data_IF_382351587351
#
_entry.id   IF_382351587351
#
_cell.length_a   1.000
_cell.length_b   1.000
_cell.length_c   1.000
_cell.angle_alpha   90.00
_cell.angle_beta   90.00
_cell.angle_gamma   90.00
#
_symmetry.space_group_name_H-M   'P 1'
#
loop_
_entity.id
_entity.type
_entity.pdbx_description
1 polymer ?
#
# COMPACT_ATOMS: atom_id res chain seq x y z
N UNK A 1 22.76 3.47 14.95
CA UNK A 1 21.53 3.30 15.35
C UNK A 1 21.20 1.21 15.03
N UNK A 2 20.56 0.73 16.06
CA UNK A 2 20.20 -0.37 16.09
C UNK A 2 19.67 -0.80 15.00
N UNK A 3 19.93 -2.29 14.61
CA UNK A 3 19.70 -2.71 13.24
C UNK A 3 18.12 -3.46 13.65
N UNK A 4 16.94 -3.36 12.75
CA UNK A 4 16.12 -4.15 13.57
C UNK A 4 16.10 -5.54 13.13
N UNK A 5 16.05 -6.53 14.52
CA UNK A 5 15.73 -8.02 13.90
C UNK A 5 14.97 -8.25 13.78
N UNK A 6 14.84 -9.07 12.12
CA UNK A 6 13.84 -9.44 12.04
C UNK A 6 14.03 -11.28 11.92
N UNK A 7 12.60 -11.81 11.62
CA UNK A 7 12.50 -13.24 11.94
C UNK A 7 11.47 -13.91 10.80
N UNK A 8 11.87 -14.88 9.96
CA UNK A 8 10.25 -15.01 9.09
C UNK A 8 9.31 -15.46 9.73
N UNK A 9 7.98 -15.17 9.15
CA UNK A 9 6.60 -15.42 9.58
C UNK A 9 6.53 -17.06 9.12
N UNK A 10 5.57 -17.58 10.05
CA UNK A 10 4.81 -18.81 10.14
C UNK A 10 4.22 -18.61 8.29
N UNK A 11 3.35 -19.83 8.08
CA UNK A 11 2.99 -19.91 6.26
C UNK A 11 1.28 -19.21 6.67
N UNK A 12 1.25 -19.57 7.73
CA UNK A 12 -0.40 -19.04 8.00
C UNK A 12 -0.24 -17.21 8.87
N UNK A 13 0.70 -16.37 9.20
CA UNK A 13 0.44 -15.64 9.13
C UNK A 13 0.66 -14.88 7.45
N UNK A 14 1.35 -15.36 6.51
CA UNK A 14 2.12 -15.36 5.55
C UNK A 14 0.49 -14.69 4.79
N UNK A 15 -0.44 -15.74 4.70
CA UNK A 15 -1.22 -16.26 4.06
C UNK A 15 -2.33 -15.05 4.55
N UNK A 16 -2.18 -15.08 5.96
CA UNK A 16 -3.18 -13.53 6.57
C UNK A 16 -2.69 -12.66 6.23
N UNK A 17 -1.59 -12.57 5.91
CA UNK A 17 -1.10 -10.70 5.50
C UNK A 17 -1.71 -10.79 4.48
N UNK A 18 -1.02 -11.62 3.17
CA UNK A 18 -2.16 -11.90 1.56
C UNK A 18 -4.24 -11.58 1.71
N UNK A 19 -4.37 -11.71 2.22
CA UNK A 19 -5.88 -12.04 2.61
C UNK A 19 -6.16 -10.53 3.06
N UNK A 20 -5.09 -9.56 3.98
CA UNK A 20 -5.27 -8.35 4.17
C UNK A 20 -5.32 -7.51 3.34
N UNK A 21 -4.04 -7.28 2.78
CA UNK A 21 -3.64 -6.70 1.25
C UNK A 21 -4.45 -6.78 0.01
N UNK A 22 -5.35 -8.25 -0.13
CA UNK A 22 -6.41 -8.47 -0.61
C UNK A 22 -7.44 -7.63 -0.55
N UNK A 23 -7.84 -8.18 0.87
CA UNK A 23 -9.11 -6.64 1.23
C UNK A 23 -8.93 -5.19 0.63
N UNK A 24 -7.39 -4.86 1.01
CA UNK A 24 -7.25 -3.68 1.05
C UNK A 24 -7.05 -2.68 -0.57
N UNK A 25 -6.73 -3.71 -1.25
CA UNK A 25 -7.00 -3.36 -2.57
C UNK A 25 -8.05 -3.31 -3.41
N UNK A 26 -8.72 -3.96 -2.88
CA UNK A 26 -10.31 -4.69 -3.54
C UNK A 26 -11.40 -2.88 -3.26
N UNK A 27 -10.97 -2.24 -1.73
CA UNK A 27 -11.73 -1.07 -1.29
C UNK A 27 -11.07 -0.15 -2.20
N UNK A 28 -10.00 -0.37 -2.44
CA UNK A 28 -8.99 0.51 -3.20
C UNK A 28 -10.01 0.78 -4.69
N UNK A 29 -9.68 -0.32 -5.33
CA UNK A 29 -10.10 -0.47 -6.52
C UNK A 29 -11.57 0.00 -6.81
N UNK A 30 -12.53 -0.36 -6.00
CA UNK A 30 -13.93 -0.48 -5.73
C UNK A 30 -14.34 1.12 -5.13
N UNK A 31 -13.41 2.19 -5.33
CA UNK A 31 -13.68 3.54 -4.64
C UNK A 31 -14.42 3.65 -2.99
N UNK A 32 -14.25 2.74 -2.36
CA UNK A 32 -14.54 2.81 -1.45
C UNK A 32 -13.66 3.16 -0.30
N UNK A 33 -13.38 4.52 -0.94
CA UNK A 33 -12.30 5.25 0.04
C UNK A 33 -12.34 5.43 1.77
N UNK A 34 -13.04 5.52 2.26
CA UNK A 34 -13.31 5.74 3.63
C UNK A 34 -13.14 4.48 4.12
N UNK A 35 -13.57 2.90 3.50
CA UNK A 35 -13.15 1.65 4.30
C UNK A 35 -11.53 1.04 4.22
N UNK A 36 -11.03 1.59 2.86
CA UNK A 36 -9.96 2.05 2.58
C UNK A 36 -9.08 2.75 3.78
N UNK A 37 -9.24 3.81 4.16
CA UNK A 37 -8.95 4.46 5.46
C UNK A 37 -8.66 3.94 6.82
N UNK A 38 -9.49 3.30 7.05
CA UNK A 38 -9.81 2.35 7.82
C UNK A 38 -9.01 1.26 8.12
N UNK A 39 -8.18 0.82 7.13
CA UNK A 39 -7.67 -0.08 7.24
C UNK A 39 -6.16 0.28 7.65
N UNK A 40 -6.09 1.62 7.80
CA UNK A 40 -4.91 2.42 8.89
C UNK A 40 -5.47 2.40 10.08
N UNK A 41 -4.10 2.40 10.38
CA UNK A 41 -4.18 3.04 12.42
C UNK A 41 -4.42 3.96 12.45
N UNK A 42 -4.86 5.10 13.52
CA UNK A 42 -5.13 6.27 13.61
C UNK A 42 -4.14 7.31 13.50
N UNK A 43 -2.88 6.89 14.25
CA UNK A 43 -1.75 6.61 14.31
C UNK A 43 -0.90 6.48 13.17
N UNK A 44 -1.85 6.61 11.91
CA UNK A 44 -0.73 6.11 10.55
C UNK A 44 -0.25 7.07 9.84
N UNK A 45 1.08 7.08 9.54
CA UNK A 45 2.26 7.56 8.54
C UNK A 45 2.07 7.15 6.86
N UNK A 46 1.40 7.36 6.16
CA UNK A 46 1.68 7.57 4.60
C UNK A 46 2.54 7.91 3.90
N UNK A 47 3.64 7.65 2.93
CA UNK A 47 4.65 8.78 2.47
C UNK A 47 4.66 8.06 1.06
N UNK A 48 3.59 8.69 0.26
CA UNK A 48 3.23 8.53 -1.60
C UNK A 48 4.46 8.37 -1.94
N UNK A 49 4.76 8.37 -3.15
CA UNK A 49 5.66 8.67 -4.46
C UNK A 49 5.51 9.96 -4.61
N UNK A 50 6.80 10.90 -4.30
CA UNK A 50 6.57 12.12 -4.91
C UNK A 50 5.48 13.07 -4.23
N UNK A 51 4.98 12.88 -3.00
CA UNK A 51 4.43 13.79 -1.97
C UNK A 51 4.54 13.95 -0.69
N UNK A 52 4.19 14.74 -0.19
CA UNK A 52 4.13 15.09 0.85
C UNK A 52 3.63 14.38 1.95
N UNK A 53 4.31 13.54 3.58
CA UNK A 53 3.56 12.50 3.87
C UNK A 53 2.15 13.00 4.68
N UNK A 54 1.41 12.02 4.53
CA UNK A 54 -0.03 11.88 5.12
C UNK A 54 -0.40 11.30 6.41
N UNK A 55 -0.54 11.80 6.92
CA UNK A 55 -1.35 11.25 8.80
C UNK A 55 -2.32 10.83 9.17
N UNK A 56 -2.94 10.09 9.52
CA UNK A 56 -4.20 9.10 9.74
C UNK A 56 -4.97 9.12 8.91
N UNK A 57 -6.17 7.94 9.22
CA UNK A 57 -6.93 7.51 8.29
C UNK A 57 -7.99 8.62 7.22
N UNK A 58 -8.14 9.75 7.73
CA UNK A 58 -8.95 10.48 7.23
C UNK A 58 -8.35 11.45 5.64
N UNK A 59 -7.12 11.90 5.95
CA UNK A 59 -6.09 12.18 5.08
C UNK A 59 -5.29 10.95 3.73
N UNK A 60 -5.59 9.56 4.40
CA UNK A 60 -5.19 8.93 3.42
C UNK A 60 -6.19 8.92 2.60
N UNK A 61 -7.88 8.47 3.37
CA UNK A 61 -8.99 8.29 2.21
C UNK A 61 -9.11 9.65 1.43
N UNK A 62 -8.86 10.56 1.88
CA UNK A 62 -8.85 11.76 1.18
C UNK A 62 -8.02 11.85 -0.06
N UNK A 63 -6.66 11.66 0.44
CA UNK A 63 -5.66 11.07 -0.95
C UNK A 63 -5.70 10.52 -1.88
N UNK A 64 -6.52 9.33 -1.54
CA UNK A 64 -6.69 8.15 -2.38
C UNK A 64 -8.24 8.21 -3.06
N UNK A 65 -9.06 9.46 -2.62
CA UNK A 65 -9.79 9.57 -3.78
C UNK A 65 -9.97 10.22 -4.51
N UNK A 66 -8.28 11.42 -4.50
CA UNK A 66 -8.39 12.69 -5.16
C UNK A 66 -7.46 11.80 -6.45
N UNK A 67 -6.42 10.34 -6.03
CA UNK A 67 -5.58 9.96 -6.73
C UNK A 67 -6.66 9.22 -8.04
N UNK A 68 -7.96 9.00 -7.49
CA UNK A 68 -8.72 8.19 -7.91
C UNK A 68 -9.17 9.08 -9.36
N UNK A 69 -9.23 9.97 -8.67
CA UNK A 69 -10.26 10.96 -9.82
C UNK A 69 -8.84 11.76 -11.43
N UNK A 70 -8.18 11.29 -11.35
CA UNK A 70 -7.11 10.91 -12.33
C UNK A 70 -6.99 9.91 -13.05
N UNK A 71 -8.06 9.24 -13.05
CA UNK A 71 -8.01 8.37 -13.81
C UNK A 71 -9.24 8.13 -14.32
N UNK A 72 -9.49 9.57 -14.72
CA UNK A 72 -11.32 9.68 -15.71
C UNK A 72 -11.95 9.00 -15.96
N UNK A 73 -12.23 8.37 -14.83
CA UNK A 73 -13.87 7.49 -15.06
C UNK A 73 -12.96 5.96 -15.22
N UNK A 74 -12.08 5.94 -15.14
CA UNK A 74 -11.39 4.60 -15.42
C UNK A 74 -11.40 3.47 -14.35
N UNK A 75 -11.56 1.90 -14.47
CA UNK A 75 -11.50 1.08 -13.63
C UNK A 75 -9.73 0.55 -13.33
N UNK A 76 -9.56 0.99 -12.19
CA UNK A 76 -7.75 0.53 -11.62
C UNK A 76 -8.26 -0.22 -11.27
N UNK A 77 -7.13 -1.26 -11.21
CA UNK A 77 -6.71 -2.80 -10.49
C UNK A 77 -5.11 -2.58 -9.62
N UNK A 78 -5.16 -2.69 -8.74
CA UNK A 78 -3.67 -2.71 -8.32
C UNK A 78 -3.17 -3.98 -7.71
N UNK A 79 -2.34 -4.71 -8.83
CA UNK A 79 -2.04 -5.69 -8.37
C UNK A 79 -0.79 -5.56 -7.74
N UNK A 80 -0.50 -6.81 -6.92
CA UNK A 80 1.09 -6.96 -6.11
C UNK A 80 1.32 -8.07 -5.93
N UNK A 81 2.76 -8.32 -5.98
CA UNK A 81 3.46 -9.55 -5.72
C UNK A 81 4.62 -9.60 -5.37
N UNK A 82 5.64 -10.25 -5.19
CA UNK A 82 6.82 -10.41 -4.58
C UNK A 82 6.66 -10.39 -2.76
N UNK A 83 5.47 -10.75 -2.18
CA UNK A 83 5.36 -9.80 -1.06
C UNK A 83 6.45 -11.11 -0.08
N UNK A 84 7.03 -10.24 0.38
CA UNK A 84 7.78 -10.57 1.54
C UNK A 84 7.39 -10.09 3.39
N UNK A 85 6.81 -10.64 4.56
CA UNK A 85 6.35 -10.86 5.44
C UNK A 85 7.31 -11.44 6.69
N UNK A 86 7.70 -10.20 7.27
CA UNK A 86 8.95 -10.44 8.79
C UNK A 86 8.37 -10.25 9.65
N UNK A 87 8.72 -10.57 10.84
CA UNK A 87 7.96 -10.34 12.26
C UNK A 87 9.26 -9.48 12.92
N UNK A 88 8.95 -8.82 13.89
CA UNK A 88 10.20 -8.17 14.48
C UNK A 88 9.91 -8.21 16.37
N UNK A 89 10.22 -7.45 16.98
CA UNK A 89 10.78 -7.66 18.73
C UNK A 89 9.86 -7.21 19.24
N UNK A 90 8.79 -6.11 18.53
CA UNK A 90 8.18 -5.54 18.67
C UNK A 90 6.61 -6.16 18.37
N UNK A 91 6.77 -7.61 18.08
CA UNK A 91 5.61 -8.06 17.28
C UNK A 91 4.91 -7.04 15.92
N UNK A 92 5.54 -6.22 15.50
CA UNK A 92 4.69 -5.72 14.29
C UNK A 92 5.72 -6.39 12.98
N UNK A 93 4.63 -6.53 12.31
CA UNK A 93 5.01 -6.91 10.84
C UNK A 93 5.54 -6.36 10.00
N UNK A 94 7.07 -6.91 9.52
CA UNK A 94 7.74 -5.75 8.49
C UNK A 94 7.39 -6.35 7.05
N UNK A 95 6.51 -5.69 5.73
CA UNK A 95 6.33 -6.28 4.92
C UNK A 95 6.92 -5.14 3.74
N UNK A 96 7.46 -6.14 2.38
CA UNK A 96 7.66 -5.49 1.41
C UNK A 96 7.13 -5.98 0.36
N UNK A 97 6.76 -4.98 -0.82
CA UNK A 97 5.85 -6.04 -2.38
C UNK A 97 6.23 -5.03 -2.90
N UNK A 98 5.90 -5.49 -4.48
CA UNK A 98 6.07 -4.58 -6.12
C UNK A 98 4.40 -4.44 -5.95
N UNK A 99 3.83 -3.27 -6.46
CA UNK A 99 2.51 -3.27 -7.14
C UNK A 99 2.86 -2.28 -8.70
N UNK A 100 1.95 -2.77 -9.35
CA UNK A 100 1.37 -2.06 -10.42
C UNK A 100 0.12 -1.34 -10.40
N UNK A 101 -0.41 -0.67 -11.46
CA UNK A 101 -1.51 -0.09 -11.23
C UNK A 101 -2.16 0.04 -12.59
N UNK A 102 -3.07 -0.85 -12.70
CA UNK A 102 -3.66 -0.88 -14.06
C UNK A 102 -5.06 -0.14 -14.48
N UNK A 103 -5.12 0.70 -15.42
CA UNK A 103 -6.48 1.28 -15.96
C UNK A 103 -7.12 0.69 -17.17
N UNK A 104 -8.26 0.37 -17.22
CA UNK A 104 -9.30 0.18 -17.74
C UNK A 104 -9.91 1.07 -18.38
N UNK A 105 -9.74 1.61 -19.81
CA UNK A 105 -10.49 2.99 -20.24
C UNK A 105 -12.06 2.78 -20.43
N UNK A 106 -12.99 3.47 -20.74
CA UNK A 106 -14.29 3.36 -20.79
C UNK A 106 -14.60 2.86 -22.77
N UNK A 107 -13.42 2.96 -23.38
CA UNK A 107 -13.18 2.38 -24.49
C UNK A 107 -12.63 0.84 -24.29
N UNK A 108 -12.34 0.49 -23.34
CA UNK A 108 -11.93 -1.05 -23.36
C UNK A 108 -10.25 -0.31 -23.43
N UNK A 109 -9.69 0.50 -23.39
CA UNK A 109 -8.55 0.32 -23.96
C UNK A 109 -7.39 -0.15 -22.31
N UNK A 110 -6.25 -0.41 -22.08
CA UNK A 110 -5.60 -0.71 -20.75
C UNK A 110 -4.21 0.01 -20.79
N UNK A 111 -3.75 0.84 -19.87
CA UNK A 111 -2.89 1.40 -20.04
C UNK A 111 -2.17 1.08 -18.10
N UNK A 112 -0.82 0.83 -18.50
CA UNK A 112 0.11 0.83 -17.25
C UNK A 112 0.16 1.92 -16.27
N UNK A 113 -0.56 2.49 -14.93
CA UNK A 113 -0.04 4.09 -14.97
C UNK A 113 0.79 4.16 -13.84
N UNK A 114 1.28 3.14 -13.41
CA UNK A 114 2.81 3.46 -12.41
C UNK A 114 3.00 2.04 -12.02
N UNK A 115 4.44 1.61 -11.64
CA UNK A 115 5.51 0.54 -11.31
C UNK A 115 5.93 0.69 -9.98
N UNK A 116 5.55 0.44 -9.02
CA UNK A 116 6.23 0.86 -7.38
C UNK A 116 6.65 0.22 -6.63
N UNK A 117 7.39 0.21 -5.65
CA UNK A 117 7.82 -1.18 -4.33
C UNK A 117 6.66 0.19 -3.40
N UNK A 118 6.50 -0.97 -2.39
CA UNK A 118 5.76 -0.52 -1.13
C UNK A 118 6.77 -1.26 0.18
N UNK A 119 6.61 -0.86 0.99
CA UNK A 119 7.08 -0.92 2.25
C UNK A 119 5.95 -0.72 3.37
N UNK A 120 6.11 -1.78 4.22
CA UNK A 120 5.16 -0.91 5.24
C UNK A 120 5.11 -1.81 6.46
N UNK A 121 4.78 -1.15 7.52
CA UNK A 121 4.77 -1.77 8.80
C UNK A 121 2.92 -2.33 9.11
N UNK A 122 2.74 -3.28 9.62
CA UNK A 122 1.47 -4.05 10.08
C UNK A 122 1.66 -4.25 11.13
N UNK A 123 0.44 -3.89 11.99
CA UNK A 123 0.42 -3.82 13.42
C UNK A 123 -1.38 -4.59 13.52
N UNK A 124 -1.18 -5.41 14.75
CA UNK A 124 -2.44 -6.09 15.50
C UNK A 124 -3.09 -5.50 16.26
N UNK A 125 -4.57 -5.07 15.60
CA UNK A 125 -5.63 -4.52 16.61
C UNK A 125 -6.43 -5.21 16.99
N UNK A 126 -7.51 -4.68 17.26
CA UNK A 126 -8.55 -5.71 18.27
C UNK A 126 -9.37 -5.96 17.10
N UNK A 127 -9.39 -5.03 15.72
CA UNK A 127 -9.90 -5.13 14.54
C UNK A 127 -9.39 -6.07 13.77
N UNK A 128 -8.50 -6.55 14.29
CA UNK A 128 -7.29 -7.37 13.08
C UNK A 128 -6.21 -6.47 12.53
N UNK A 129 -5.54 -7.04 11.39
CA UNK A 129 -4.61 -6.31 11.11
C UNK A 129 -4.67 -5.46 10.72
N UNK A 130 -4.00 -4.00 10.64
CA UNK A 130 -4.00 -2.52 10.33
C UNK A 130 -2.69 -2.44 9.76
N UNK A 131 -2.49 -1.21 8.64
CA UNK A 131 -1.31 -0.67 8.32
C UNK A 131 -0.86 0.59 9.49
N UNK A 132 -0.12 0.27 10.02
CA UNK A 132 0.91 1.94 11.00
C UNK A 132 1.64 2.63 9.80
N UNK A 133 2.41 2.33 9.31
CA UNK A 133 3.40 3.13 8.02
C UNK A 133 3.21 2.37 6.26
N UNK A 134 3.13 3.05 5.54
CA UNK A 134 3.61 2.45 4.53
C UNK A 134 4.23 3.70 3.93
N UNK A 135 5.26 2.75 3.02
CA UNK A 135 6.15 4.29 1.97
C UNK A 135 6.33 4.06 0.65
N UNK A 136 5.76 3.85 -0.47
CA UNK A 136 5.51 3.88 -1.82
C UNK A 136 6.78 4.60 -2.32
N UNK A 137 7.45 3.99 -2.90
CA UNK A 137 8.19 4.79 -4.19
C UNK A 137 8.24 3.87 -5.49
N UNK A 138 8.22 5.01 -6.71
CA UNK A 138 7.75 4.97 -7.87
C UNK A 138 8.83 4.44 -8.46
N UNK A 139 8.73 3.22 -9.64
CA UNK A 139 9.79 3.10 -10.63
C UNK A 139 10.66 4.49 -11.44
N UNK A 140 10.06 4.46 -11.94
CA UNK A 140 10.30 5.68 -13.17
C UNK A 140 10.94 6.99 -12.42
N UNK A 141 10.52 7.00 -11.03
CA UNK A 141 11.06 8.13 -9.85
C UNK A 141 12.81 8.25 -9.81
N UNK A 142 13.04 6.74 -9.66
CA UNK A 142 14.33 5.49 -9.22
C UNK A 142 14.72 6.62 -10.88
N UNK A 143 14.42 6.22 -11.72
CA UNK A 143 15.46 6.21 -12.92
C UNK A 143 15.62 8.34 -12.88
N UNK A 144 14.71 9.08 -12.87
CA UNK A 144 15.28 10.07 -12.37
C UNK A 144 16.25 10.52 -11.46
N UNK A 145 16.02 10.29 -10.12
CA UNK A 145 17.03 10.09 -9.28
C UNK A 145 18.78 9.64 -9.67
N UNK A 146 18.63 9.01 -10.42
CA UNK A 146 20.29 8.02 -10.73
C UNK A 146 20.59 8.80 -11.47
N UNK A 147 19.93 9.64 -12.60
CA UNK A 147 20.13 10.27 -13.33
C UNK A 147 21.08 11.87 -13.06
N UNK A 148 20.30 11.87 -12.24
CA UNK A 148 21.29 13.34 -11.24
C UNK A 148 22.03 13.45 -10.23
#
# INVERSE_FOLDING_TARGET
MAETVTTPVTADVYVEVQQFYARQMRLLDGNDFAAFGATFTEDAVFTPAGVATLEGPALISKAAEAAAGRFDGGQPRHWFDMLTVESGDDTALYTAYYAVVSITSADGSNRLEQSVTVQDVLVRTEAGLRTGSRVIRRDDHRAAEAAG
#
